data_IF_802258613019
#
_entry.id   IF_802258613019
#
_cell.length_a   1.000
_cell.length_b   1.000
_cell.length_c   1.000
_cell.angle_alpha   90.00
_cell.angle_beta   90.00
_cell.angle_gamma   90.00
#
_symmetry.space_group_name_H-M   'P 1'
#
loop_
_entity.id
_entity.type
_entity.pdbx_description
1 polymer ?
#
# COMPACT_ATOMS: atom_id res chain seq x y z
N UNK A 1 -12.91 4.04 -52.73
CA UNK A 1 -12.60 3.50 -51.58
C UNK A 1 -13.62 3.97 -50.64
N UNK A 2 -14.72 3.02 -50.16
CA UNK A 2 -14.94 3.21 -49.53
C UNK A 2 -14.78 3.18 -47.40
N UNK A 3 -14.91 4.37 -46.78
CA UNK A 3 -13.89 4.13 -45.79
C UNK A 3 -14.89 3.63 -44.94
N UNK A 4 -14.18 2.29 -44.09
CA UNK A 4 -14.65 1.07 -43.41
C UNK A 4 -14.99 1.37 -41.78
N UNK A 5 -16.00 2.59 -41.72
CA UNK A 5 -16.16 2.85 -40.23
C UNK A 5 -16.69 1.47 -39.60
N UNK A 6 -16.24 1.03 -38.50
CA UNK A 6 -15.69 0.37 -37.58
C UNK A 6 -16.37 1.02 -36.23
N UNK A 7 -16.96 0.70 -35.75
CA UNK A 7 -17.44 1.23 -34.21
C UNK A 7 -17.37 -0.04 -33.48
N UNK A 8 -17.61 -0.57 -32.02
CA UNK A 8 -17.46 -1.10 -30.89
C UNK A 8 -18.48 -1.27 -30.00
N UNK A 9 -19.26 -0.56 -30.63
CA UNK A 9 -20.67 -0.58 -29.48
C UNK A 9 -20.98 -1.82 -29.15
N UNK A 10 -21.40 -2.84 -29.45
CA UNK A 10 -21.67 -3.95 -28.98
C UNK A 10 -20.45 -4.61 -27.73
N UNK A 11 -19.36 -4.06 -27.59
CA UNK A 11 -18.04 -4.39 -26.45
C UNK A 11 -18.27 -5.61 -26.15
N UNK A 12 -18.17 -6.58 -27.16
CA UNK A 12 -17.85 -8.29 -27.16
C UNK A 12 -16.85 -8.33 -28.33
N UNK A 13 -15.93 -9.21 -27.26
CA UNK A 13 -14.17 -9.57 -28.49
C UNK A 13 -14.77 -11.03 -28.86
N UNK A 14 -14.26 -10.97 -30.28
CA UNK A 14 -15.05 -12.56 -30.83
C UNK A 14 -13.34 -13.08 -31.23
N UNK A 15 -13.28 -13.76 -30.30
CA UNK A 15 -11.52 -14.47 -31.02
C UNK A 15 -11.69 -15.89 -32.04
N UNK A 16 -13.24 -16.00 -32.13
CA UNK A 16 -13.26 -17.39 -32.98
C UNK A 16 -13.63 -17.27 -33.85
N UNK A 17 -13.85 -16.19 -34.89
CA UNK A 17 -13.87 -15.63 -36.10
C UNK A 17 -13.17 -15.34 -36.87
N UNK A 18 -12.89 -15.73 -38.31
CA UNK A 18 -12.14 -15.10 -39.29
C UNK A 18 -12.30 -13.09 -39.19
N UNK A 19 -11.23 -12.46 -38.88
CA UNK A 19 -11.35 -10.91 -38.76
C UNK A 19 -12.17 -10.41 -39.82
N UNK A 20 -12.57 -10.89 -40.79
CA UNK A 20 -13.23 -10.34 -42.05
C UNK A 20 -14.54 -10.75 -41.94
N UNK A 21 -15.09 -11.69 -40.84
CA UNK A 21 -16.54 -12.32 -40.88
C UNK A 21 -17.26 -11.79 -39.37
N UNK A 22 -16.04 -10.60 -38.50
CA UNK A 22 -16.36 -10.24 -37.21
C UNK A 22 -17.44 -8.95 -37.56
N UNK A 23 -18.36 -8.99 -36.42
CA UNK A 23 -19.58 -8.10 -37.27
C UNK A 23 -19.10 -7.22 -36.36
N UNK A 24 -20.36 -5.88 -37.14
CA UNK A 24 -19.89 -4.46 -36.91
C UNK A 24 -20.16 -4.57 -35.47
N UNK A 25 -19.66 -3.72 -34.43
CA UNK A 25 -19.40 -3.40 -33.03
C UNK A 25 -18.78 -4.20 -32.32
N UNK A 26 -18.20 -5.33 -32.75
CA UNK A 26 -17.30 -6.50 -32.39
C UNK A 26 -16.19 -6.19 -32.67
N UNK A 27 -15.03 -6.71 -31.74
CA UNK A 27 -13.35 -6.84 -31.92
C UNK A 27 -13.25 -8.16 -31.62
N UNK A 28 -11.62 -8.43 -32.41
CA UNK A 28 -11.19 -9.47 -32.41
C UNK A 28 -10.32 -9.87 -30.98
N UNK A 29 -9.76 -8.28 -30.90
CA UNK A 29 -8.77 -8.23 -29.27
C UNK A 29 -8.47 -7.19 -29.21
N UNK A 30 -8.20 -7.21 -27.93
CA UNK A 30 -8.34 -5.83 -26.79
C UNK A 30 -7.55 -5.69 -25.72
N UNK A 31 -6.38 -5.17 -25.35
CA UNK A 31 -5.46 -5.29 -24.10
C UNK A 31 -5.86 -3.75 -24.09
N UNK A 32 -5.79 -3.85 -22.51
CA UNK A 32 -6.20 -2.78 -21.28
C UNK A 32 -6.84 -1.20 -22.28
N UNK A 33 -8.08 -1.99 -22.65
CA UNK A 33 -8.74 -0.86 -23.37
C UNK A 33 -10.50 -0.74 -22.15
N UNK A 34 -11.02 -0.16 -21.75
CA UNK A 34 -12.62 0.24 -21.27
C UNK A 34 -13.35 0.83 -22.80
N UNK A 35 -14.73 0.61 -22.81
CA UNK A 35 -15.37 1.22 -23.71
C UNK A 35 -16.41 2.05 -22.54
N UNK A 36 -15.88 3.27 -22.94
CA UNK A 36 -16.51 4.72 -22.13
C UNK A 36 -17.41 5.39 -22.80
N UNK A 37 -18.97 5.17 -22.18
CA UNK A 37 -19.60 6.59 -22.22
C UNK A 37 -19.88 7.87 -21.41
N UNK A 38 -18.93 8.59 -21.75
CA UNK A 38 -18.90 9.69 -21.06
C UNK A 38 -19.67 10.55 -21.34
N UNK A 39 -20.79 10.78 -21.28
CA UNK A 39 -22.06 11.89 -21.73
C UNK A 39 -22.03 11.51 -23.09
N UNK A 40 -23.97 12.01 -23.16
CA UNK A 40 -24.84 11.86 -24.07
C UNK A 40 -24.09 11.57 -25.89
N UNK A 41 -23.18 12.35 -25.95
CA UNK A 41 -22.12 12.03 -27.37
C UNK A 41 -21.13 11.25 -27.63
N UNK A 42 -21.12 10.12 -27.16
CA UNK A 42 -20.00 9.40 -27.34
C UNK A 42 -19.92 8.25 -26.85
N UNK A 43 -20.64 7.53 -27.03
CA UNK A 43 -20.95 6.22 -26.98
C UNK A 43 -20.24 5.47 -28.27
N UNK A 44 -19.59 4.38 -27.30
CA UNK A 44 -18.57 3.35 -28.23
C UNK A 44 -17.10 4.03 -28.65
N UNK A 45 -16.45 5.05 -27.76
CA UNK A 45 -15.53 5.51 -27.58
C UNK A 45 -14.53 4.21 -26.89
N UNK A 46 -13.39 4.08 -27.50
CA UNK A 46 -12.59 3.23 -26.91
C UNK A 46 -11.38 4.32 -25.99
N UNK A 47 -11.33 3.74 -24.76
CA UNK A 47 -10.14 4.44 -24.17
C UNK A 47 -8.64 3.55 -23.50
N UNK A 48 -7.69 3.96 -23.96
CA UNK A 48 -6.62 2.81 -22.90
C UNK A 48 -7.65 2.86 -21.38
N UNK A 49 -7.34 1.94 -20.83
CA UNK A 49 -6.65 2.15 -19.10
C UNK A 49 -6.21 2.35 -18.79
N UNK A 50 -6.21 3.61 -18.20
CA UNK A 50 -5.62 4.55 -17.62
C UNK A 50 -4.88 3.20 -16.13
N UNK A 51 -3.41 3.61 -16.22
CA UNK A 51 -2.72 2.82 -15.21
C UNK A 51 -2.47 3.35 -13.67
N UNK A 52 -1.86 2.53 -13.02
CA UNK A 52 -1.92 3.50 -12.29
C UNK A 52 -0.60 4.72 -11.72
N UNK A 53 -1.28 5.92 -11.41
CA UNK A 53 0.19 6.67 -10.99
C UNK A 53 0.46 6.44 -9.75
N UNK A 54 2.24 6.42 -10.09
CA UNK A 54 2.76 6.08 -8.44
C UNK A 54 2.37 7.52 -7.81
N UNK A 55 1.79 7.89 -6.82
CA UNK A 55 1.52 8.63 -5.76
C UNK A 55 3.43 9.66 -5.22
N UNK A 56 3.82 8.46 -4.68
CA UNK A 56 4.76 8.95 -3.63
C UNK A 56 5.75 7.32 -3.73
N UNK A 57 7.12 7.42 -3.56
CA UNK A 57 8.65 6.87 -3.09
C UNK A 57 8.52 6.63 -1.69
N UNK A 58 8.26 5.42 -0.46
CA UNK A 58 8.61 5.76 0.70
C UNK A 58 9.71 5.80 0.78
N UNK A 59 10.43 6.73 1.92
CA UNK A 59 11.82 6.73 2.11
C UNK A 59 11.55 7.06 4.02
N UNK A 60 12.54 6.45 4.44
CA UNK A 60 13.00 6.84 5.68
C UNK A 60 14.49 7.24 5.93
N UNK A 61 14.88 8.39 6.35
CA UNK A 61 15.85 9.10 6.75
C UNK A 61 16.38 9.39 4.95
N UNK A 62 15.70 9.48 4.15
CA UNK A 62 16.03 9.71 2.73
C UNK A 62 16.26 8.63 2.03
N UNK A 63 16.30 7.78 2.63
CA UNK A 63 16.34 6.02 2.01
C UNK A 63 15.11 5.82 1.63
N UNK A 64 15.06 4.75 0.10
CA UNK A 64 14.21 4.44 -0.33
C UNK A 64 14.04 3.34 0.41
N UNK A 65 12.96 2.57 0.43
CA UNK A 65 12.71 1.29 1.38
C UNK A 65 12.71 0.23 0.01
N UNK A 66 13.21 -1.08 0.79
CA UNK A 66 14.08 -1.94 -0.45
C UNK A 66 13.19 -2.68 -1.18
N UNK A 67 13.79 -3.36 -2.42
CA UNK A 67 12.47 -3.97 -3.48
C UNK A 67 11.56 -5.21 -2.59
N UNK A 68 12.03 -5.62 -1.09
CA UNK A 68 11.32 -6.74 -0.55
C UNK A 68 9.91 -6.32 0.31
N UNK A 69 10.43 -4.29 0.33
CA UNK A 69 9.27 -4.45 1.09
C UNK A 69 7.90 -4.43 0.10
N UNK A 70 6.56 -4.98 1.09
CA UNK A 70 5.40 -5.46 1.30
C UNK A 70 5.01 -4.37 1.66
N UNK A 71 3.53 -4.07 1.42
CA UNK A 71 2.22 -3.98 2.20
C UNK A 71 1.74 -5.50 2.56
N UNK A 72 1.00 -5.41 3.62
CA UNK A 72 0.68 -6.46 4.47
C UNK A 72 -0.86 -6.25 4.54
N UNK A 73 -1.45 -5.28 4.75
CA UNK A 73 -2.54 -4.81 4.85
C UNK A 73 -2.97 -3.17 4.99
N UNK A 74 -3.85 -2.84 4.25
CA UNK A 74 -4.85 -1.54 4.08
C UNK A 74 -6.27 -1.07 4.97
N UNK A 75 -6.04 0.18 5.28
CA UNK A 75 -7.72 0.44 5.61
C UNK A 75 -8.51 2.01 5.04
N UNK A 76 -9.03 1.77 4.69
CA UNK A 76 -9.31 3.10 4.28
C UNK A 76 -10.37 3.82 5.28
N UNK A 77 -10.38 4.76 5.21
CA UNK A 77 -10.90 5.90 5.89
C UNK A 77 -11.52 6.87 5.11
N UNK A 78 -12.88 6.76 5.34
CA UNK A 78 -13.70 7.25 3.78
C UNK A 78 -14.49 8.75 4.57
N UNK A 79 -14.47 8.57 5.99
CA UNK A 79 -14.78 9.97 6.31
C UNK A 79 -13.58 11.33 6.92
N UNK A 80 -12.30 10.65 6.68
CA UNK A 80 -11.07 11.42 6.39
C UNK A 80 -10.17 11.81 5.52
N UNK A 81 -10.95 10.99 4.29
CA UNK A 81 -10.01 10.56 2.73
C UNK A 81 -8.81 10.37 2.98
N UNK A 82 -8.38 9.31 3.73
CA UNK A 82 -7.38 8.52 4.15
C UNK A 82 -6.87 6.95 4.04
N UNK A 83 -6.17 6.92 3.43
CA UNK A 83 -5.88 5.33 3.13
C UNK A 83 -4.78 5.33 4.49
N UNK A 84 -4.32 4.16 5.00
CA UNK A 84 -3.56 3.88 6.01
C UNK A 84 -2.95 2.25 5.21
N UNK A 85 -1.55 1.86 5.17
CA UNK A 85 -1.41 0.93 4.77
C UNK A 85 -0.19 0.42 6.18
N UNK A 86 0.10 -0.90 6.19
CA UNK A 86 0.82 -1.47 6.85
C UNK A 86 2.05 -2.25 6.20
N UNK A 87 3.43 -1.87 5.74
CA UNK A 87 4.48 -2.24 5.25
C UNK A 87 5.32 -2.64 6.26
N UNK A 88 6.21 -4.15 5.57
CA UNK A 88 6.94 -4.63 5.87
C UNK A 88 8.31 -4.67 5.13
N UNK A 89 9.34 -3.89 5.33
CA UNK A 89 10.71 -4.72 4.16
C UNK A 89 11.53 -5.10 5.41
N UNK A 90 11.57 -6.57 5.02
CA UNK A 90 12.88 -7.27 5.14
C UNK A 90 14.09 -6.77 5.23
N UNK A 91 14.58 -6.16 4.32
CA UNK A 91 16.43 -5.98 3.84
C UNK A 91 16.12 -4.28 3.82
N UNK A 92 15.80 -3.37 4.51
CA UNK A 92 16.12 -2.23 4.42
C UNK A 92 17.84 -1.83 4.76
N UNK A 93 18.06 -0.70 3.86
CA UNK A 93 19.30 -0.69 4.03
C UNK A 93 19.53 0.87 4.72
N UNK A 94 20.02 0.81 6.34
CA UNK A 94 20.32 1.44 7.44
C UNK A 94 21.56 2.07 7.13
N UNK A 95 22.22 1.59 6.76
CA UNK A 95 23.95 2.35 6.61
C UNK A 95 23.58 3.76 5.66
N UNK A 96 23.08 3.69 4.33
CA UNK A 96 22.44 4.26 3.10
C UNK A 96 21.30 5.32 4.10
N UNK A 97 20.49 4.64 5.15
CA UNK A 97 19.46 5.89 5.71
C UNK A 97 20.36 6.42 7.15
N UNK A 98 21.91 6.62 6.74
CA UNK A 98 22.62 7.63 7.72
C UNK A 98 23.21 6.49 9.20
N UNK A 99 22.73 5.35 9.42
CA UNK A 99 23.23 4.66 10.40
C UNK A 99 24.20 3.86 10.13
N UNK A 100 25.34 4.60 9.93
CA UNK A 100 26.90 4.14 9.59
C UNK A 100 27.33 2.64 10.39
N UNK A 101 27.53 1.59 9.39
CA UNK A 101 28.09 0.55 9.72
C UNK A 101 27.00 0.09 10.21
N UNK A 102 26.03 -0.48 10.63
CA UNK A 102 24.57 -0.87 10.51
C UNK A 102 24.07 -1.93 9.16
N UNK A 103 23.89 -3.26 9.83
CA UNK A 103 23.73 -4.32 8.81
C UNK A 103 22.63 -3.94 7.89
N UNK A 104 21.78 -4.03 6.72
CA UNK A 104 20.24 -4.23 6.18
C UNK A 104 19.51 -4.88 7.39
N UNK A 105 18.22 -4.87 7.14
CA UNK A 105 17.63 -5.85 8.28
C UNK A 105 16.00 -5.31 8.01
N UNK A 106 15.14 -5.63 9.07
CA UNK A 106 14.00 -5.49 8.99
C UNK A 106 13.47 -4.28 9.71
N UNK A 107 12.10 -3.69 8.45
CA UNK A 107 11.66 -2.57 8.97
C UNK A 107 10.38 -2.31 8.51
N UNK A 108 9.40 -1.92 10.35
CA UNK A 108 8.26 -2.24 10.16
C UNK A 108 7.50 -0.92 9.90
N UNK A 109 6.50 -0.47 9.15
CA UNK A 109 5.84 1.12 9.24
C UNK A 109 4.33 0.94 8.92
N UNK A 110 3.91 2.09 9.99
CA UNK A 110 2.63 2.00 9.29
C UNK A 110 2.35 3.47 9.27
N UNK A 111 1.58 3.89 7.84
CA UNK A 111 1.52 4.95 6.95
C UNK A 111 0.10 5.59 6.88
N UNK A 112 0.16 6.58 6.45
CA UNK A 112 -1.21 7.22 5.91
C UNK A 112 -0.92 8.15 4.82
N UNK A 113 -2.08 8.12 3.93
CA UNK A 113 -2.12 8.83 2.67
C UNK A 113 -3.13 9.48 2.78
N UNK A 114 -3.57 10.72 2.63
CA UNK A 114 -4.44 11.84 2.37
C UNK A 114 -4.62 11.81 1.33
N UNK A 115 -6.08 11.94 0.48
CA UNK A 115 -6.02 11.91 -0.90
C UNK A 115 -6.69 12.86 -1.42
N UNK A 116 -7.01 14.01 -0.36
CA UNK A 116 -7.70 15.18 -0.67
C UNK A 116 -6.21 16.41 -0.16
N UNK A 117 -5.90 16.31 0.13
CA UNK A 117 -4.31 17.47 1.06
C UNK A 117 -3.24 16.27 0.26
N UNK A 118 -3.42 15.28 -0.18
CA UNK A 118 -1.85 15.08 -0.78
C UNK A 118 -0.98 14.57 -0.15
N UNK A 119 -0.75 14.42 1.03
CA UNK A 119 -0.09 14.69 2.77
C UNK A 119 0.39 13.13 2.61
N UNK A 120 1.15 12.65 2.73
CA UNK A 120 2.23 11.44 3.35
C UNK A 120 2.58 11.79 4.87
N UNK A 121 2.21 10.44 5.62
CA UNK A 121 2.52 10.93 7.35
C UNK A 121 2.70 9.36 7.51
N UNK A 122 3.94 9.04 8.64
CA UNK A 122 4.50 8.33 8.84
C UNK A 122 3.87 7.88 9.81
N UNK A 123 2.90 7.30 10.58
CA UNK A 123 2.15 7.10 12.29
C UNK A 123 3.58 6.48 13.29
N UNK A 124 3.67 5.70 12.32
CA UNK A 124 4.87 4.38 12.92
C UNK A 124 6.54 3.76 12.71
N UNK A 125 7.21 4.01 13.06
CA UNK A 125 8.48 3.34 12.31
C UNK A 125 8.97 2.25 13.15
N UNK A 126 9.54 1.18 13.01
CA UNK A 126 9.85 -0.08 14.36
C UNK A 126 10.84 -0.65 13.16
N UNK A 127 11.79 -0.40 14.62
CA UNK A 127 13.24 -1.35 13.45
C UNK A 127 13.53 -2.17 14.40
N UNK A 128 14.55 -2.72 14.04
CA UNK A 128 15.17 -4.01 14.86
C UNK A 128 15.66 -3.67 16.46
N UNK A 129 14.41 -4.48 17.25
CA UNK A 129 14.91 -4.28 18.60
C UNK A 129 15.92 -5.12 18.95
N UNK A 130 17.11 -4.86 19.74
CA UNK A 130 18.14 -5.79 19.66
C UNK A 130 18.06 -6.17 21.17
N UNK A 131 17.58 -5.23 21.98
CA UNK A 131 17.21 -5.83 23.54
C UNK A 131 16.77 -7.37 23.92
N UNK A 132 15.96 -8.05 23.17
CA UNK A 132 15.79 -9.89 22.71
C UNK A 132 16.37 -10.26 22.06
N UNK A 133 17.70 -9.96 21.75
CA UNK A 133 18.38 -10.64 20.98
C UNK A 133 18.14 -11.59 19.40
N UNK A 134 16.91 -11.41 19.49
CA UNK A 134 15.84 -11.76 18.27
C UNK A 134 15.47 -11.14 17.26
N UNK A 135 16.27 -10.27 17.12
CA UNK A 135 16.13 -9.32 15.61
C UNK A 135 14.85 -9.12 15.11
N UNK A 136 14.01 -9.07 15.55
CA UNK A 136 12.48 -8.47 15.41
C UNK A 136 12.26 -7.17 15.57
N UNK A 137 11.31 -6.25 14.71
CA UNK A 137 10.72 -5.42 15.26
C UNK A 137 9.56 -5.01 16.21
N UNK A 138 9.53 -4.07 16.97
CA UNK A 138 8.24 -3.70 18.21
C UNK A 138 7.26 -4.34 17.52
N UNK A 139 6.51 -4.05 16.21
CA UNK A 139 5.52 -4.35 15.60
C UNK A 139 5.66 -5.97 15.18
N UNK A 140 6.71 -6.38 14.98
CA UNK A 140 7.02 -7.92 14.24
C UNK A 140 5.93 -8.08 13.34
N UNK A 141 5.88 -7.37 11.98
CA UNK A 141 5.22 -8.12 11.31
C UNK A 141 5.82 -9.27 9.94
N UNK A 142 4.84 -9.85 9.74
CA UNK A 142 5.57 -11.17 8.50
C UNK A 142 4.73 -10.87 7.45
N UNK A 143 5.10 -11.03 6.50
CA UNK A 143 4.14 -11.14 5.52
C UNK A 143 3.61 -12.18 5.01
N UNK A 144 3.40 -13.00 5.94
CA UNK A 144 2.91 -14.54 6.01
C UNK A 144 1.43 -13.84 6.42
N UNK A 145 1.16 -13.31 7.22
CA UNK A 145 -0.01 -12.87 7.63
C UNK A 145 -0.52 -11.59 7.81
N UNK A 146 -1.49 -11.83 6.73
CA UNK A 146 -2.42 -9.81 6.57
C UNK A 146 -2.78 -9.64 7.33
N UNK A 147 -2.59 -8.51 7.57
CA UNK A 147 -3.67 -7.68 8.14
C UNK A 147 -4.94 -7.45 7.69
N UNK A 148 -5.79 -8.00 8.10
CA UNK A 148 -7.53 -8.40 7.44
C UNK A 148 -7.96 -7.15 8.44
N UNK A 149 -7.93 -7.41 9.60
CA UNK A 149 -8.92 -6.66 10.63
C UNK A 149 -8.61 -5.58 10.93
N UNK A 150 -8.84 -4.34 10.59
CA UNK A 150 -8.12 -3.34 10.69
C UNK A 150 -9.91 -1.87 10.97
N UNK A 151 -9.74 -1.24 12.26
CA UNK A 151 -10.61 -0.54 12.84
C UNK A 151 -10.17 0.70 13.20
N UNK A 152 -10.44 1.45 12.90
CA UNK A 152 -10.45 3.01 13.30
C UNK A 152 -11.53 3.85 14.30
N UNK A 153 -10.81 4.00 15.40
CA UNK A 153 -12.58 4.98 16.34
C UNK A 153 -11.18 6.07 16.99
N UNK A 154 -12.14 7.33 16.80
CA UNK A 154 -11.39 8.67 15.97
C UNK A 154 -9.92 8.88 16.21
N UNK A 155 -8.87 8.67 16.65
CA UNK A 155 -7.57 8.65 16.87
C UNK A 155 -6.89 7.56 17.07
N UNK A 156 -7.67 6.87 17.49
CA UNK A 156 -7.16 4.95 17.90
C UNK A 156 -7.06 4.04 16.25
N UNK A 157 -6.36 3.72 15.58
CA UNK A 157 -5.69 2.74 14.87
C UNK A 157 -6.12 1.63 15.47
N UNK A 158 -6.79 0.37 15.63
CA UNK A 158 -6.87 -1.13 15.94
C UNK A 158 -6.65 -1.93 14.94
N UNK A 159 -5.83 -2.92 14.60
CA UNK A 159 -5.25 -3.94 13.72
C UNK A 159 -5.02 -4.95 14.62
N UNK A 160 -4.92 -6.19 13.47
CA UNK A 160 -4.35 -7.69 13.88
C UNK A 160 -4.25 -8.30 12.84
N UNK A 161 -3.37 -9.56 13.00
CA UNK A 161 -2.50 -10.07 11.84
C UNK A 161 -2.81 -11.37 12.15
N UNK A 162 -3.59 -12.13 13.01
CA UNK A 162 -3.44 -13.31 13.50
C UNK A 162 -2.31 -14.30 14.52
N UNK A 163 -0.87 -13.01 14.12
CA UNK A 163 0.06 -13.68 14.32
C UNK A 163 0.80 -12.96 15.89
N UNK A 164 0.35 -11.75 16.24
CA UNK A 164 0.77 -10.95 17.12
C UNK A 164 -0.82 -10.76 18.03
N UNK A 165 -0.62 -10.16 18.96
CA UNK A 165 -1.72 -9.80 19.85
C UNK A 165 -2.45 -8.38 19.58
N UNK A 166 -3.66 -8.57 19.50
CA UNK A 166 -4.40 -7.12 18.78
C UNK A 166 -3.68 -6.16 19.29
N UNK A 167 -3.28 -5.18 18.30
CA UNK A 167 -2.80 -3.53 18.78
C UNK A 167 -3.48 -2.58 18.25
N UNK A 168 -3.21 -1.46 18.54
CA UNK A 168 -3.57 0.00 18.68
C UNK A 168 -2.67 1.17 18.68
N UNK A 169 -2.27 1.68 17.70
CA UNK A 169 -1.69 3.18 17.52
C UNK A 169 -2.43 4.15 17.91
N UNK A 170 -2.19 5.42 18.65
CA UNK A 170 -2.66 6.97 18.52
C UNK A 170 -2.04 7.32 16.87
N UNK A 171 -2.51 7.67 15.76
CA UNK A 171 -2.26 7.98 14.58
C UNK A 171 -2.18 9.92 14.97
N UNK A 172 -2.57 10.43 16.18
CA UNK A 172 -1.82 11.79 16.20
C UNK A 172 -0.55 11.79 17.21
N UNK A 173 0.40 10.71 17.36
CA UNK A 173 1.46 10.39 18.21
C UNK A 173 2.04 10.01 17.45
N UNK A 174 3.48 10.59 17.56
CA UNK A 174 4.62 10.28 16.68
C UNK A 174 4.94 8.83 17.59
N UNK A 175 5.69 8.10 16.44
CA UNK A 175 6.21 6.58 17.15
C UNK A 175 7.51 6.31 16.08
N UNK A 176 7.84 7.42 14.93
CA UNK A 176 8.76 7.33 14.09
C UNK A 176 10.12 7.43 14.47
N UNK A 177 10.51 8.18 15.50
CA UNK A 177 12.23 8.40 15.90
C UNK A 177 12.66 6.97 16.74
N UNK A 178 13.42 6.34 15.95
CA UNK A 178 13.96 5.04 16.47
C UNK A 178 15.45 5.82 17.14
N UNK A 179 15.71 5.75 18.37
CA UNK A 179 16.78 6.16 18.99
C UNK A 179 18.45 5.82 17.93
N UNK A 180 19.15 6.61 17.78
CA UNK A 180 20.33 6.25 17.41
C UNK A 180 21.05 5.91 18.43
N UNK A 181 22.34 5.86 18.78
CA UNK A 181 22.70 4.82 17.48
C UNK A 181 22.59 3.38 17.67
N UNK A 182 21.63 2.68 18.31
CA UNK A 182 21.28 1.72 18.54
C UNK A 182 19.84 1.05 18.00
N UNK A 183 19.48 2.06 17.49
CA UNK A 183 18.10 1.47 16.43
C UNK A 183 17.03 0.84 17.24
N UNK A 184 16.62 1.84 18.30
CA UNK A 184 15.85 1.01 19.47
C UNK A 184 14.82 1.75 18.88
N UNK A 185 13.45 0.92 18.89
CA UNK A 185 12.01 1.65 19.16
C UNK A 185 11.98 3.10 20.27
N UNK A 186 11.30 4.19 19.90
CA UNK A 186 10.92 5.38 21.22
C UNK A 186 9.74 4.94 21.75
N UNK A 187 9.12 3.47 21.15
CA UNK A 187 8.18 2.78 22.26
C UNK A 187 8.47 1.47 22.52
N UNK A 188 7.46 1.07 23.12
CA UNK A 188 7.13 -0.57 23.71
C UNK A 188 6.38 -1.03 23.30
N UNK A 189 6.15 -2.61 23.28
CA UNK A 189 4.93 -3.02 22.96
C UNK A 189 4.19 -2.96 23.65
N UNK A 190 3.78 -2.53 25.00
CA UNK A 190 2.73 -2.41 26.16
C UNK A 190 2.57 -1.46 25.80
N UNK A 191 2.99 -0.20 25.07
CA UNK A 191 2.75 0.94 24.37
C UNK A 191 1.10 0.62 23.51
N UNK A 192 1.47 -0.21 22.41
CA UNK A 192 1.05 -0.27 21.23
C UNK A 192 0.03 -1.35 21.86
N UNK A 193 0.02 -2.53 22.99
CA UNK A 193 -1.18 -3.33 23.35
C UNK A 193 -2.40 -3.03 23.52
N UNK A 194 -3.91 -3.46 23.36
CA UNK A 194 -5.17 -2.85 23.37
C UNK A 194 -5.26 -3.21 24.62
N UNK A 195 -4.75 -4.72 25.22
CA UNK A 195 -4.97 -5.39 26.55
C UNK A 195 -3.52 -4.80 27.12
N UNK A 196 -3.22 -4.44 28.60
CA UNK A 196 -2.06 -4.01 28.65
C UNK A 196 -1.56 -5.60 29.94
N UNK A 197 -0.98 -5.95 29.76
CA UNK A 197 -0.51 -7.22 31.46
C UNK A 197 -0.70 -6.62 32.62
N UNK A 198 -1.38 -7.36 33.19
CA UNK A 198 -1.62 -6.55 34.77
C UNK A 198 -0.20 -6.86 35.51
#
# INVERSE_FOLDING_TARGET
MGNLIRNFTAGKMNKMVDERLVPNGEYVDALNVRMGSTEASEIGVIENSKGNTQLTTLKYNGQAFSNQARTIGAFEDGAEETIYWFVHDSNFDFDAAGFTGLPNGPLDAVISFNTSAQVLLYHIISVKDRRDGIGTTTLNFNPTYLITGVNKIENLLFFTDDYNPPRKINVTKDYTDPTAPTLLDGFTFDDIMVIKKP
#
